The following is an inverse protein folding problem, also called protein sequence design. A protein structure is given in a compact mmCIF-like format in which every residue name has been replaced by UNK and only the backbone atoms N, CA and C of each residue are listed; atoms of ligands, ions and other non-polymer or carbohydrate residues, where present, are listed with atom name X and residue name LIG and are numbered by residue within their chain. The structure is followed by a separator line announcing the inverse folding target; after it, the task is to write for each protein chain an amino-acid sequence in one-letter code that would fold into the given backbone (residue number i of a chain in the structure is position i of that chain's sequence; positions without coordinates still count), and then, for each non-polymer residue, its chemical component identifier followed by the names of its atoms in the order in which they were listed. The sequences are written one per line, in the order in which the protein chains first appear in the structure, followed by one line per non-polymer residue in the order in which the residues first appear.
data_IF_923456835242
#
_entry.id   IF_923456835242
#
_cell.length_a   1.000
_cell.length_b   1.000
_cell.length_c   1.000
_cell.angle_alpha   90.00
_cell.angle_beta   90.00
_cell.angle_gamma   90.00
#
_symmetry.space_group_name_H-M   'P 1'
#
loop_
_entity.id
_entity.type
_entity.pdbx_description
1 polymer ?
#
# COMPACT_ATOMS: atom_id res chain seq x y z
N UNK A 1 16.12 -18.16 16.81
CA UNK A 1 17.14 -17.15 17.11
C UNK A 1 16.77 -15.72 17.09
N UNK A 2 16.56 -14.71 18.13
CA UNK A 2 15.98 -14.02 18.49
C UNK A 2 17.28 -12.88 18.43
N UNK A 3 17.95 -12.71 17.04
CA UNK A 3 19.07 -11.83 17.27
C UNK A 3 18.30 -10.82 16.04
N UNK A 4 17.49 -10.71 15.24
CA UNK A 4 16.87 -9.93 14.83
C UNK A 4 15.98 -8.90 15.30
N UNK A 5 15.83 -8.78 16.39
CA UNK A 5 15.21 -7.50 17.51
C UNK A 5 15.89 -6.42 17.54
N UNK A 6 17.23 -6.65 18.41
CA UNK A 6 17.95 -5.82 18.52
C UNK A 6 19.46 -5.17 17.67
N UNK A 7 19.32 -6.04 16.90
CA UNK A 7 19.85 -5.19 15.47
C UNK A 7 19.36 -4.43 14.58
N UNK A 8 18.15 -5.16 14.20
CA UNK A 8 16.77 -4.44 13.50
C UNK A 8 16.18 -3.27 14.32
N UNK A 9 16.46 -2.95 15.97
CA UNK A 9 16.46 -1.67 16.22
C UNK A 9 17.58 -0.70 16.19
N UNK A 10 18.86 -0.80 16.44
CA UNK A 10 19.60 -0.41 16.64
C UNK A 10 20.09 0.49 15.29
N UNK A 11 19.26 -0.57 13.84
CA UNK A 11 19.55 -0.08 12.14
C UNK A 11 18.19 0.65 12.26
N UNK A 12 16.97 0.87 12.80
CA UNK A 12 15.77 1.33 12.89
C UNK A 12 16.44 3.13 13.62
N UNK A 13 16.95 2.95 14.76
CA UNK A 13 17.52 4.21 15.62
C UNK A 13 18.22 4.93 14.59
N UNK A 14 19.13 4.46 14.14
CA UNK A 14 20.05 5.14 13.41
C UNK A 14 19.43 5.63 11.71
N UNK A 15 18.43 5.16 11.44
CA UNK A 15 17.57 5.50 10.43
C UNK A 15 16.92 6.65 10.77
N UNK A 16 16.59 6.85 11.99
CA UNK A 16 15.19 7.67 12.66
C UNK A 16 16.48 9.07 12.89
N UNK A 17 17.65 8.49 13.02
CA UNK A 17 18.81 9.91 13.74
C UNK A 17 18.81 9.98 12.12
N UNK A 18 19.55 9.59 11.19
CA UNK A 18 19.81 9.99 9.69
C UNK A 18 18.70 11.09 8.89
N UNK A 19 17.42 10.42 9.43
CA UNK A 19 16.37 11.06 8.55
C UNK A 19 16.03 12.18 9.20
N UNK A 20 16.76 12.83 10.63
CA UNK A 20 16.11 13.78 11.46
C UNK A 20 15.00 13.83 12.16
N UNK A 21 14.13 12.71 12.06
CA UNK A 21 12.67 12.23 12.42
C UNK A 21 12.70 11.26 14.19
N UNK A 22 11.76 11.41 14.76
CA UNK A 22 11.52 10.32 15.80
C UNK A 22 11.49 8.88 15.40
N UNK A 23 11.93 7.92 15.98
CA UNK A 23 11.79 6.43 15.72
C UNK A 23 10.52 6.64 15.72
N UNK A 24 9.51 6.82 16.81
CA UNK A 24 8.32 6.49 16.37
C UNK A 24 7.39 7.01 15.02
N UNK A 25 7.97 8.36 14.68
CA UNK A 25 8.01 8.63 13.44
C UNK A 25 8.22 7.70 11.79
N UNK A 26 9.48 7.49 12.13
CA UNK A 26 10.32 6.34 11.41
C UNK A 26 9.29 5.10 10.92
N UNK A 27 8.57 4.74 12.38
CA UNK A 27 7.95 3.32 12.61
C UNK A 27 6.79 3.47 12.01
N UNK A 28 5.93 4.77 12.31
CA UNK A 28 4.58 5.53 11.66
C UNK A 28 5.09 5.10 10.11
N UNK A 29 5.52 5.82 9.24
CA UNK A 29 6.01 5.66 7.85
C UNK A 29 6.13 4.21 7.47
N UNK A 30 6.86 4.10 8.28
CA UNK A 30 7.73 2.39 7.77
C UNK A 30 6.62 1.88 7.80
N UNK A 31 5.34 1.54 8.93
CA UNK A 31 3.94 0.84 8.96
C UNK A 31 2.86 1.05 8.30
N UNK A 32 2.83 2.14 8.10
CA UNK A 32 1.67 2.76 6.97
C UNK A 32 2.62 2.65 5.05
N UNK A 33 3.64 2.35 5.19
CA UNK A 33 3.82 1.98 3.73
C UNK A 33 4.06 0.32 3.78
N UNK A 34 3.74 -0.83 4.47
CA UNK A 34 3.62 -1.84 4.95
C UNK A 34 2.07 -1.81 4.66
N UNK A 35 1.12 -1.48 5.58
CA UNK A 35 0.09 -1.09 5.28
C UNK A 35 -0.75 -1.07 3.97
N UNK A 36 -0.17 0.29 3.46
CA UNK A 36 -0.19 0.61 1.76
C UNK A 36 -0.50 -0.62 0.79
N UNK A 37 0.96 -1.33 1.20
CA UNK A 37 1.23 -2.53 0.33
C UNK A 37 0.43 -3.27 0.73
N UNK A 38 0.16 -3.85 1.64
CA UNK A 38 -1.02 -5.04 2.09
C UNK A 38 -2.18 -4.95 1.46
N UNK A 39 -2.68 -3.58 1.52
CA UNK A 39 -4.09 -2.96 0.88
C UNK A 39 -4.22 -2.87 -0.66
N UNK A 40 -2.86 -2.72 -0.79
CA UNK A 40 -2.77 -2.83 -2.46
C UNK A 40 -3.30 -4.36 -2.92
N UNK A 41 -2.26 -5.23 -2.49
CA UNK A 41 -2.19 -6.69 -2.55
C UNK A 41 -4.14 -6.77 -2.47
N UNK A 42 -4.79 -6.80 -1.47
CA UNK A 42 -5.86 -7.06 -0.92
C UNK A 42 -6.94 -6.21 -2.52
N UNK A 43 -6.64 -5.28 -2.52
CA UNK A 43 -7.70 -5.05 -3.81
C UNK A 43 -7.42 -5.14 -5.06
N UNK A 44 -6.04 -5.24 -5.23
CA UNK A 44 -5.37 -6.42 -6.89
C UNK A 44 -6.73 -7.70 -6.66
N UNK A 45 -6.41 -7.93 -5.25
CA UNK A 45 -6.76 -9.50 -5.57
C UNK A 45 -8.78 -9.54 -5.78
N UNK A 46 -8.90 -8.57 -5.41
CA UNK A 46 -10.47 -8.28 -4.91
C UNK A 46 -10.90 -7.92 -6.37
N UNK A 47 -10.19 -7.20 -7.30
CA UNK A 47 -10.38 -6.36 -8.69
C UNK A 47 -10.52 -7.58 -9.31
N UNK A 48 -9.62 -8.25 -8.97
CA UNK A 48 -9.08 -9.85 -9.86
C UNK A 48 -10.60 -10.49 -9.87
N UNK A 49 -10.71 -10.89 -8.86
CA UNK A 49 -12.07 -11.72 -8.39
C UNK A 49 -13.16 -11.18 -9.01
N UNK A 50 -13.79 -10.13 -8.96
CA UNK A 50 -14.86 -9.26 -9.54
C UNK A 50 -14.93 -9.01 -10.78
N UNK A 51 -13.64 -8.51 -11.04
CA UNK A 51 -13.70 -9.45 -13.08
C UNK A 51 -13.66 -10.46 -13.36
N UNK A 52 -13.05 -11.58 -12.72
CA UNK A 52 -13.60 -13.07 -13.26
C UNK A 52 -15.05 -13.10 -12.81
N UNK A 53 -15.57 -12.76 -11.85
CA UNK A 53 -17.06 -13.33 -11.71
C UNK A 53 -18.22 -12.79 -12.33
N UNK A 54 -17.38 -11.52 -12.96
CA UNK A 54 -18.60 -10.34 -14.35
C UNK A 54 -18.40 -10.80 -15.89
N UNK A 55 -17.45 -12.41 -15.91
CA UNK A 55 -17.21 -12.88 -16.94
C UNK A 55 -15.95 -12.40 -17.78
N UNK A 56 -14.97 -11.39 -17.45
CA UNK A 56 -13.53 -10.69 -17.70
C UNK A 56 -14.24 -9.59 -18.77
N UNK A 57 -15.53 -9.01 -18.23
CA UNK A 57 -15.57 -7.51 -19.17
C UNK A 57 -15.10 -6.84 -18.83
N UNK A 58 -14.82 -6.38 -20.38
CA UNK A 58 -13.57 -5.47 -20.78
C UNK A 58 -14.41 -4.20 -20.62
N UNK A 59 -14.64 -3.09 -20.24
CA UNK A 59 -15.12 -2.05 -19.77
C UNK A 59 -14.33 -0.82 -20.84
N UNK A 60 -14.66 -0.02 -22.02
CA UNK A 60 -14.17 0.58 -22.56
C UNK A 60 -13.76 2.37 -21.10
N UNK A 61 -12.20 2.29 -21.30
CA UNK A 61 -12.03 3.81 -20.66
C UNK A 61 -12.83 4.89 -21.24
N UNK A 62 -13.56 4.66 -22.86
CA UNK A 62 -14.01 6.03 -23.24
C UNK A 62 -15.94 5.59 -22.29
N UNK A 63 -16.13 4.51 -21.85
CA UNK A 63 -17.35 4.20 -21.14
C UNK A 63 -17.48 4.59 -19.85
N UNK A 64 -16.10 4.66 -19.19
CA UNK A 64 -15.98 5.12 -17.74
C UNK A 64 -16.06 6.30 -17.95
N UNK A 65 -15.43 7.21 -19.06
CA UNK A 65 -15.43 9.02 -18.78
C UNK A 65 -16.28 9.25 -18.83
N UNK A 66 -17.26 8.65 -19.83
CA UNK A 66 -19.08 9.18 -19.83
C UNK A 66 -20.17 8.77 -18.91
N UNK A 67 -19.83 7.97 -17.78
CA UNK A 67 -20.04 6.98 -17.16
C UNK A 67 -19.82 8.36 -15.78
N UNK A 68 -18.94 8.75 -15.56
CA UNK A 68 -17.90 9.24 -14.09
C UNK A 68 -17.30 10.18 -14.42
N UNK A 69 -17.83 10.96 -16.00
CA UNK A 69 -17.03 12.57 -16.01
C UNK A 69 -18.04 13.43 -16.13
N UNK A 70 -18.92 13.61 -16.22
CA UNK A 70 -20.17 14.57 -16.37
C UNK A 70 -20.31 15.21 -14.66
N UNK A 71 -19.39 14.97 -13.73
CA UNK A 71 -19.45 16.36 -12.58
C UNK A 71 -18.48 17.29 -13.14
N UNK A 72 -19.20 18.14 -14.13
CA UNK A 72 -18.31 19.73 -14.27
C UNK A 72 -19.43 20.68 -13.61
#
# INVERSE_FOLDING_TARGET
MAITSDSEKNWLQYMADFYGISLSELLKNYSIGRLENEYDQHIADISHKRWVKDGKKIVSMDDIIHEFGDHS
#
